data_IF_685658737435
#
_entry.id   IF_685658737435
#
_cell.length_a   1.000
_cell.length_b   1.000
_cell.length_c   1.000
_cell.angle_alpha   90.00
_cell.angle_beta   90.00
_cell.angle_gamma   90.00
#
_symmetry.space_group_name_H-M   'P 1'
#
loop_
_entity.id
_entity.type
_entity.pdbx_description
1 polymer ?
2 non-polymer ?
3 water ?
#
# COMPACT_ATOMS: atom_id res chain seq x y z
N UNK A 4 -2.61 18.00 -9.69
CA UNK A 4 -3.61 17.48 -8.75
C UNK A 4 -2.92 16.89 -7.54
N UNK A 5 -3.64 16.83 -6.42
CA UNK A 5 -3.18 16.11 -5.24
C UNK A 5 -3.87 14.76 -5.15
N UNK A 6 -3.17 13.76 -4.64
CA UNK A 6 -3.73 12.44 -4.43
C UNK A 6 -3.26 11.97 -3.06
N UNK A 7 -4.18 11.50 -2.25
CA UNK A 7 -3.85 10.95 -0.95
C UNK A 7 -3.87 9.43 -1.11
N UNK A 8 -2.78 8.76 -0.80
CA UNK A 8 -2.65 7.33 -1.02
C UNK A 8 -2.19 6.67 0.28
N UNK A 9 -2.98 5.72 0.79
CA UNK A 9 -2.59 5.00 1.99
C UNK A 9 -1.82 3.74 1.60
N UNK A 10 -0.77 3.42 2.35
CA UNK A 10 -0.04 2.15 2.19
C UNK A 10 -0.45 1.20 3.29
N UNK A 11 -1.07 0.08 2.93
CA UNK A 11 -1.49 -0.91 3.92
C UNK A 11 -0.75 -2.24 3.71
N UNK A 12 -0.71 -3.05 4.75
CA UNK A 12 -0.09 -4.37 4.62
C UNK A 12 0.03 -5.09 5.93
N UNK A 13 0.22 -6.41 5.87
CA UNK A 13 0.55 -7.18 7.07
C UNK A 13 1.95 -6.79 7.51
N UNK A 14 2.32 -7.10 8.76
CA UNK A 14 3.71 -6.90 9.18
C UNK A 14 4.71 -7.62 8.26
N UNK A 15 5.87 -7.02 8.03
CA UNK A 15 6.97 -7.69 7.31
C UNK A 15 6.64 -8.12 5.89
N UNK A 16 6.12 -7.20 5.09
CA UNK A 16 5.87 -7.47 3.69
C UNK A 16 6.64 -6.50 2.80
N UNK A 17 7.59 -5.77 3.38
CA UNK A 17 8.38 -4.78 2.64
C UNK A 17 7.72 -3.41 2.50
N UNK A 18 6.77 -3.12 3.38
CA UNK A 18 6.01 -1.88 3.28
C UNK A 18 6.90 -0.65 3.56
N UNK A 19 7.76 -0.72 4.57
CA UNK A 19 8.66 0.41 4.87
C UNK A 19 9.64 0.65 3.73
N UNK A 20 10.24 -0.42 3.21
CA UNK A 20 11.14 -0.29 2.06
C UNK A 20 10.47 0.38 0.86
N UNK A 21 9.22 -0.01 0.57
CA UNK A 21 8.50 0.58 -0.55
C UNK A 21 8.20 2.05 -0.27
N UNK A 22 7.74 2.35 0.94
CA UNK A 22 7.52 3.75 1.35
C UNK A 22 8.78 4.60 1.15
N UNK A 23 9.92 4.09 1.59
CA UNK A 23 11.20 4.80 1.44
C UNK A 23 11.62 4.98 -0.01
N UNK A 24 11.39 3.97 -0.84
CA UNK A 24 11.77 4.07 -2.25
C UNK A 24 10.90 5.08 -2.98
N UNK A 25 9.63 5.19 -2.57
CA UNK A 25 8.74 6.16 -3.20
C UNK A 25 8.96 7.62 -2.73
N UNK A 26 9.24 7.83 -1.45
CA UNK A 26 9.33 9.19 -0.92
C UNK A 26 10.76 9.72 -0.77
N UNK A 27 11.74 8.83 -0.76
CA UNK A 27 13.12 9.24 -0.53
C UNK A 27 13.27 9.90 0.84
N UNK A 28 13.94 11.05 0.90
CA UNK A 28 14.04 11.78 2.16
C UNK A 28 12.85 12.73 2.37
N UNK A 29 11.98 12.81 1.37
CA UNK A 29 10.79 13.66 1.49
C UNK A 29 9.71 13.02 2.35
N UNK A 30 10.03 12.82 3.62
CA UNK A 30 9.14 12.15 4.56
C UNK A 30 9.48 12.62 5.96
N UNK A 31 8.55 12.46 6.88
CA UNK A 31 8.84 12.84 8.25
C UNK A 31 8.04 11.96 9.18
N UNK A 32 8.50 11.82 10.42
CA UNK A 32 7.80 10.99 11.39
C UNK A 32 7.11 11.84 12.45
N UNK A 33 5.89 11.44 12.80
CA UNK A 33 5.13 12.08 13.88
C UNK A 33 4.33 10.99 14.58
N UNK A 34 3.40 11.38 15.44
CA UNK A 34 2.55 10.42 16.13
C UNK A 34 1.14 10.45 15.57
N UNK A 35 0.50 9.30 15.52
CA UNK A 35 -0.93 9.28 15.23
C UNK A 35 -1.62 10.06 16.33
N UNK A 36 -2.71 10.77 16.00
CA UNK A 36 -3.41 11.63 16.96
C UNK A 36 -3.76 10.93 18.27
N UNK A 37 -3.40 11.55 19.39
CA UNK A 37 -3.82 11.08 20.70
C UNK A 37 -3.16 9.80 21.18
N UNK A 38 -2.23 9.28 20.39
CA UNK A 38 -1.50 8.08 20.79
C UNK A 38 0.00 8.22 20.57
N UNK A 39 0.75 7.24 21.06
CA UNK A 39 2.21 7.25 20.98
C UNK A 39 2.70 6.53 19.71
N UNK A 40 1.76 5.98 18.94
CA UNK A 40 2.09 5.21 17.74
C UNK A 40 2.61 6.10 16.60
N UNK A 41 3.79 5.76 16.10
CA UNK A 41 4.48 6.57 15.10
C UNK A 41 3.81 6.55 13.74
N UNK A 42 3.78 7.70 13.08
CA UNK A 42 3.22 7.82 11.75
C UNK A 42 4.30 8.31 10.78
N UNK A 43 4.49 7.59 9.68
CA UNK A 43 5.34 8.10 8.61
C UNK A 43 4.46 8.63 7.48
N UNK A 44 4.80 9.80 6.98
CA UNK A 44 4.06 10.39 5.88
C UNK A 44 5.06 11.09 4.96
N UNK A 45 4.76 11.12 3.67
CA UNK A 45 5.68 11.76 2.75
C UNK A 45 5.03 12.20 1.46
N UNK A 46 5.85 12.70 0.54
CA UNK A 46 5.36 13.28 -0.69
C UNK A 46 6.28 12.92 -1.85
N UNK A 47 5.69 12.66 -3.00
CA UNK A 47 6.46 12.62 -4.25
C UNK A 47 5.56 13.12 -5.36
N UNK A 48 6.18 13.48 -6.48
CA UNK A 48 5.44 13.99 -7.63
C UNK A 48 5.62 13.03 -8.79
N UNK A 49 4.56 12.83 -9.57
CA UNK A 49 4.64 11.98 -10.73
C UNK A 49 3.72 12.54 -11.81
N UNK A 50 4.32 12.96 -12.92
CA UNK A 50 3.55 13.41 -14.09
C UNK A 50 2.49 14.45 -13.74
N UNK A 51 2.86 15.45 -12.95
CA UNK A 51 1.96 16.53 -12.61
C UNK A 51 1.09 16.29 -11.39
N UNK A 52 1.11 15.06 -10.88
CA UNK A 52 0.35 14.73 -9.66
C UNK A 52 1.26 14.79 -8.45
N UNK A 53 0.77 15.41 -7.38
CA UNK A 53 1.50 15.43 -6.12
C UNK A 53 0.85 14.39 -5.24
N UNK A 54 1.64 13.42 -4.80
CA UNK A 54 1.08 12.30 -4.06
C UNK A 54 1.53 12.36 -2.61
N UNK A 55 0.56 12.42 -1.71
CA UNK A 55 0.79 12.35 -0.27
C UNK A 55 0.60 10.90 0.11
N UNK A 56 1.69 10.25 0.46
CA UNK A 56 1.71 8.84 0.83
C UNK A 56 1.71 8.71 2.34
N UNK A 57 0.72 8.02 2.88
CA UNK A 57 0.65 7.80 4.32
C UNK A 57 0.79 6.32 4.64
N UNK A 58 1.77 5.99 5.47
CA UNK A 58 2.05 4.60 5.84
C UNK A 58 1.18 4.20 7.01
N UNK A 59 0.33 3.18 6.82
CA UNK A 59 -0.52 2.68 7.91
C UNK A 59 0.24 1.63 8.71
N UNK A 60 -0.08 1.50 10.00
CA UNK A 60 0.53 0.43 10.79
C UNK A 60 0.31 -0.95 10.15
N UNK A 61 1.23 -1.88 10.35
CA UNK A 61 1.06 -3.23 9.84
C UNK A 61 -0.10 -3.94 10.55
N UNK A 62 -0.90 -4.69 9.80
CA UNK A 62 -2.14 -5.29 10.34
C UNK A 62 -2.41 -6.64 9.72
N UNK A 63 -2.60 -7.68 10.53
CA UNK A 63 -3.03 -8.94 9.96
C UNK A 63 -4.53 -8.88 9.61
N UNK A 64 -5.26 -8.10 10.39
CA UNK A 64 -6.67 -7.93 10.19
C UNK A 64 -7.09 -6.58 10.74
N UNK A 65 -8.02 -5.92 10.06
CA UNK A 65 -8.55 -4.65 10.54
C UNK A 65 -9.49 -4.84 11.74
N UNK A 66 -9.94 -6.06 11.97
CA UNK A 66 -10.89 -6.32 13.04
C UNK A 66 -10.29 -6.57 14.42
N UNK A 67 -8.97 -6.77 14.48
CA UNK A 67 -8.29 -7.03 15.76
C UNK A 67 -8.41 -5.86 16.73
N UNK A 68 -8.04 -6.09 17.99
CA UNK A 68 -8.32 -5.11 19.05
C UNK A 68 -7.14 -4.22 19.45
N UNK A 69 -5.94 -4.48 18.92
CA UNK A 69 -4.79 -3.67 19.30
C UNK A 69 -4.88 -2.26 18.69
N UNK A 70 -4.05 -1.34 19.17
CA UNK A 70 -4.13 0.05 18.71
C UNK A 70 -3.73 0.17 17.24
N UNK A 71 -2.76 -0.63 16.81
CA UNK A 71 -2.29 -0.59 15.43
C UNK A 71 -3.43 -0.83 14.43
N UNK A 72 -4.24 -1.86 14.69
CA UNK A 72 -5.35 -2.19 13.80
C UNK A 72 -6.50 -1.18 13.89
N UNK A 73 -6.74 -0.65 15.09
CA UNK A 73 -7.77 0.37 15.28
C UNK A 73 -7.42 1.61 14.47
N UNK A 74 -6.16 2.00 14.53
CA UNK A 74 -5.67 3.12 13.74
C UNK A 74 -5.91 2.91 12.24
N UNK A 75 -5.52 1.74 11.73
CA UNK A 75 -5.63 1.49 10.30
C UNK A 75 -7.09 1.38 9.88
N UNK A 76 -7.88 0.67 10.67
CA UNK A 76 -9.31 0.52 10.38
C UNK A 76 -10.01 1.86 10.36
N UNK A 77 -9.82 2.64 11.42
CA UNK A 77 -10.46 3.96 11.52
C UNK A 77 -10.08 4.83 10.32
N UNK A 78 -8.79 4.85 9.98
CA UNK A 78 -8.33 5.69 8.88
C UNK A 78 -8.98 5.27 7.57
N UNK A 79 -9.11 3.97 7.35
CA UNK A 79 -9.73 3.46 6.13
C UNK A 79 -11.25 3.70 6.08
N UNK A 80 -11.91 3.63 7.24
CA UNK A 80 -13.34 3.92 7.31
C UNK A 80 -13.62 5.39 6.98
N UNK A 81 -12.91 6.28 7.65
CA UNK A 81 -12.94 7.70 7.33
C UNK A 81 -12.16 7.92 6.04
N UNK A 82 -12.78 7.61 4.91
CA UNK A 82 -12.10 7.59 3.61
C UNK A 82 -11.39 8.84 3.11
N UNK A 83 -10.44 9.35 3.90
CA UNK A 83 -9.61 10.49 3.52
C UNK A 83 -8.73 10.15 2.31
N UNK A 84 -8.23 8.91 2.28
CA UNK A 84 -7.39 8.43 1.18
C UNK A 84 -8.20 8.33 -0.12
N UNK A 85 -7.58 8.71 -1.23
CA UNK A 85 -8.20 8.53 -2.54
C UNK A 85 -8.11 7.09 -3.06
N UNK A 86 -7.08 6.38 -2.61
CA UNK A 86 -6.90 4.98 -2.99
C UNK A 86 -5.94 4.31 -2.02
N UNK A 87 -5.83 3.01 -2.10
CA UNK A 87 -5.01 2.25 -1.19
C UNK A 87 -4.05 1.40 -1.99
N UNK A 88 -2.79 1.39 -1.58
CA UNK A 88 -1.85 0.42 -2.12
C UNK A 88 -1.66 -0.64 -1.04
N UNK A 89 -2.04 -1.87 -1.37
CA UNK A 89 -1.84 -2.99 -0.46
C UNK A 89 -0.53 -3.68 -0.82
N UNK A 90 0.41 -3.66 0.13
CA UNK A 90 1.72 -4.24 -0.10
C UNK A 90 1.62 -5.71 0.29
N UNK A 91 2.04 -6.60 -0.59
CA UNK A 91 1.81 -8.03 -0.36
C UNK A 91 3.06 -8.86 -0.60
N UNK A 92 3.26 -9.86 0.24
CA UNK A 92 4.39 -10.75 0.10
C UNK A 92 4.11 -11.78 -1.02
N UNK A 93 5.01 -11.88 -2.00
CA UNK A 93 4.80 -12.80 -3.13
C UNK A 93 5.02 -14.26 -2.75
N UNK A 94 5.89 -14.51 -1.78
CA UNK A 94 6.22 -15.89 -1.42
C UNK A 94 5.06 -16.54 -0.69
N UNK A 95 4.47 -15.80 0.25
CA UNK A 95 3.39 -16.33 1.06
C UNK A 95 2.24 -15.32 1.11
N UNK A 96 1.42 -15.29 0.05
CA UNK A 96 0.43 -14.22 -0.13
C UNK A 96 -0.86 -14.40 0.66
N UNK A 97 -1.07 -15.56 1.30
CA UNK A 97 -2.34 -15.82 1.98
C UNK A 97 -2.79 -14.69 2.92
N UNK A 98 -1.93 -14.26 3.84
CA UNK A 98 -2.34 -13.24 4.81
C UNK A 98 -2.66 -11.91 4.12
N UNK A 99 -1.90 -11.60 3.08
CA UNK A 99 -2.11 -10.35 2.33
C UNK A 99 -3.45 -10.40 1.57
N UNK A 100 -3.78 -11.57 1.02
CA UNK A 100 -5.02 -11.71 0.26
C UNK A 100 -6.21 -11.67 1.20
N UNK A 101 -6.05 -12.19 2.41
CA UNK A 101 -7.11 -12.06 3.40
C UNK A 101 -7.36 -10.58 3.73
N UNK A 102 -6.29 -9.87 4.08
CA UNK A 102 -6.39 -8.43 4.36
C UNK A 102 -7.00 -7.64 3.19
N UNK A 103 -6.57 -7.95 1.97
CA UNK A 103 -7.18 -7.39 0.77
C UNK A 103 -8.72 -7.48 0.77
N UNK A 104 -9.27 -8.65 1.10
CA UNK A 104 -10.71 -8.81 1.12
C UNK A 104 -11.33 -7.82 2.09
N UNK A 105 -10.71 -7.64 3.25
CA UNK A 105 -11.24 -6.72 4.26
C UNK A 105 -11.16 -5.27 3.79
N UNK A 106 -10.04 -4.92 3.15
CA UNK A 106 -9.84 -3.56 2.69
C UNK A 106 -10.82 -3.20 1.59
N UNK A 107 -11.10 -4.16 0.71
CA UNK A 107 -12.01 -3.95 -0.41
C UNK A 107 -13.43 -3.63 0.06
N UNK A 108 -13.77 -4.08 1.27
CA UNK A 108 -15.01 -3.69 1.93
C UNK A 108 -15.10 -2.17 2.13
N UNK A 109 -13.97 -1.55 2.47
CA UNK A 109 -13.95 -0.14 2.85
C UNK A 109 -13.51 0.81 1.75
N UNK A 110 -12.75 0.28 0.79
CA UNK A 110 -12.24 1.07 -0.31
C UNK A 110 -12.04 0.20 -1.53
N UNK A 111 -12.79 0.48 -2.59
CA UNK A 111 -12.74 -0.33 -3.80
C UNK A 111 -11.48 -0.04 -4.64
N UNK A 112 -10.97 1.18 -4.52
CA UNK A 112 -9.77 1.57 -5.26
C UNK A 112 -8.50 1.08 -4.57
N UNK A 113 -8.08 -0.12 -4.94
CA UNK A 113 -6.89 -0.74 -4.37
C UNK A 113 -5.94 -1.21 -5.48
N UNK A 114 -4.64 -1.02 -5.24
CA UNK A 114 -3.58 -1.56 -6.08
C UNK A 114 -2.81 -2.53 -5.22
N UNK A 115 -2.56 -3.71 -5.74
CA UNK A 115 -1.77 -4.73 -5.06
C UNK A 115 -0.31 -4.62 -5.50
N UNK A 116 0.57 -4.26 -4.58
CA UNK A 116 1.99 -4.17 -4.88
C UNK A 116 2.70 -5.37 -4.29
N UNK A 117 3.13 -6.29 -5.15
CA UNK A 117 3.81 -7.48 -4.69
C UNK A 117 5.28 -7.16 -4.44
N UNK A 118 5.83 -7.74 -3.38
CA UNK A 118 7.23 -7.56 -3.03
C UNK A 118 7.90 -8.93 -2.93
N UNK A 119 9.20 -8.93 -2.62
CA UNK A 119 9.96 -10.17 -2.52
C UNK A 119 9.86 -10.95 -3.82
N UNK A 120 9.83 -10.23 -4.94
CA UNK A 120 9.72 -10.86 -6.26
C UNK A 120 11.03 -11.55 -6.68
N UNK A 121 12.16 -11.05 -6.18
CA UNK A 121 13.45 -11.68 -6.43
C UNK A 121 13.56 -13.03 -5.70
N UNK A 122 13.27 -13.03 -4.41
CA UNK A 122 13.27 -14.25 -3.63
C UNK A 122 12.26 -15.26 -4.18
N UNK A 123 11.07 -14.77 -4.51
CA UNK A 123 10.00 -15.63 -5.01
C UNK A 123 10.47 -16.54 -6.14
N UNK A 124 11.10 -15.96 -7.16
CA UNK A 124 11.64 -16.73 -8.27
C UNK A 124 12.48 -17.89 -7.76
N UNK A 125 13.35 -17.60 -6.80
CA UNK A 125 14.19 -18.61 -6.18
C UNK A 125 13.40 -19.45 -5.18
N UNK A 130 4.58 -16.23 -10.00
CA UNK A 130 3.15 -16.02 -10.12
C UNK A 130 2.84 -15.31 -11.44
N UNK A 131 1.82 -15.79 -12.15
CA UNK A 131 1.39 -15.13 -13.36
C UNK A 131 0.67 -13.84 -12.97
N UNK A 132 1.28 -12.70 -13.27
CA UNK A 132 0.72 -11.42 -12.88
C UNK A 132 -0.63 -11.17 -13.54
N UNK A 133 -0.68 -11.31 -14.86
CA UNK A 133 -1.90 -11.06 -15.61
C UNK A 133 -3.04 -11.94 -15.10
N UNK A 134 -2.68 -13.14 -14.62
CA UNK A 134 -3.65 -14.10 -14.12
C UNK A 134 -4.19 -13.70 -12.74
N UNK A 135 -3.28 -13.32 -11.85
CA UNK A 135 -3.65 -12.84 -10.53
C UNK A 135 -4.55 -11.61 -10.66
N UNK A 136 -4.17 -10.73 -11.57
CA UNK A 136 -4.90 -9.47 -11.80
C UNK A 136 -6.28 -9.71 -12.40
N UNK A 137 -6.37 -10.65 -13.34
CA UNK A 137 -7.66 -11.01 -13.93
C UNK A 137 -8.58 -11.57 -12.84
N UNK A 138 -7.98 -12.37 -11.96
CA UNK A 138 -8.70 -13.08 -10.90
C UNK A 138 -9.13 -12.19 -9.71
N UNK A 139 -8.47 -11.04 -9.55
CA UNK A 139 -8.82 -10.09 -8.48
C UNK A 139 -9.64 -8.88 -8.92
N UNK A 140 -9.56 -8.54 -10.20
CA UNK A 140 -10.28 -7.37 -10.73
C UNK A 140 -9.70 -6.04 -10.31
N UNK A 141 -8.46 -6.05 -9.84
CA UNK A 141 -7.75 -4.83 -9.52
C UNK A 141 -6.32 -4.93 -10.05
N UNK A 142 -5.67 -3.77 -10.28
CA UNK A 142 -4.29 -3.77 -10.79
C UNK A 142 -3.33 -4.49 -9.84
N UNK A 143 -2.42 -5.27 -10.38
CA UNK A 143 -1.38 -5.92 -9.60
C UNK A 143 -0.03 -5.56 -10.20
N UNK A 144 0.89 -5.10 -9.37
CA UNK A 144 2.20 -4.67 -9.85
C UNK A 144 3.28 -5.41 -9.08
N UNK A 145 4.29 -5.91 -9.78
CA UNK A 145 5.42 -6.55 -9.11
C UNK A 145 6.56 -5.54 -8.87
N UNK A 146 6.97 -5.39 -7.62
CA UNK A 146 7.90 -4.33 -7.29
C UNK A 146 9.16 -4.86 -6.64
N UNK A 147 10.24 -4.10 -6.82
CA UNK A 147 11.44 -4.28 -6.02
C UNK A 147 11.95 -2.91 -5.60
N UNK A 148 11.84 -2.62 -4.31
CA UNK A 148 12.32 -1.36 -3.76
C UNK A 148 13.79 -1.16 -4.01
N UNK A 149 14.54 -2.26 -4.13
CA UNK A 149 15.99 -2.17 -4.29
C UNK A 149 16.42 -1.70 -5.68
N UNK A 150 15.81 -2.26 -6.72
CA UNK A 150 16.23 -1.98 -8.09
C UNK A 150 15.35 -0.92 -8.72
N UNK A 151 14.19 -0.70 -8.10
CA UNK A 151 13.19 0.21 -8.65
C UNK A 151 12.26 -0.48 -9.63
N UNK A 152 12.45 -1.78 -9.85
CA UNK A 152 11.55 -2.50 -10.75
C UNK A 152 10.10 -2.30 -10.31
N UNK A 153 9.22 -2.02 -11.26
CA UNK A 153 7.81 -1.92 -10.97
C UNK A 153 7.33 -0.60 -10.37
N UNK A 154 8.25 0.27 -9.97
CA UNK A 154 7.81 1.51 -9.32
C UNK A 154 7.17 2.48 -10.30
N UNK A 155 7.64 2.50 -11.54
CA UNK A 155 7.01 3.33 -12.58
C UNK A 155 5.59 2.83 -12.86
N UNK A 156 5.44 1.53 -13.06
CA UNK A 156 4.12 0.94 -13.22
C UNK A 156 3.21 1.33 -12.06
N UNK A 157 3.70 1.16 -10.84
CA UNK A 157 2.91 1.45 -9.65
C UNK A 157 2.39 2.89 -9.67
N UNK A 158 3.28 3.83 -9.98
CA UNK A 158 2.89 5.24 -10.04
C UNK A 158 1.92 5.49 -11.17
N UNK A 159 2.09 4.76 -12.27
CA UNK A 159 1.17 4.90 -13.40
C UNK A 159 -0.22 4.44 -12.95
N UNK A 160 -0.29 3.38 -12.15
CA UNK A 160 -1.58 2.89 -11.65
C UNK A 160 -2.24 3.88 -10.68
N UNK A 161 -1.43 4.52 -9.85
CA UNK A 161 -1.93 5.54 -8.93
C UNK A 161 -2.64 6.63 -9.71
N UNK A 162 -2.00 7.17 -10.73
CA UNK A 162 -2.62 8.26 -11.49
C UNK A 162 -3.88 7.79 -12.26
N UNK A 163 -3.91 6.53 -12.67
CA UNK A 163 -5.10 5.98 -13.34
C UNK A 163 -6.32 5.99 -12.41
N UNK A 164 -6.12 5.51 -11.18
CA UNK A 164 -7.18 5.60 -10.18
C UNK A 164 -7.56 7.04 -9.90
N UNK A 165 -6.56 7.90 -9.72
CA UNK A 165 -6.78 9.31 -9.41
C UNK A 165 -7.75 9.99 -10.37
N UNK A 166 -7.77 9.53 -11.62
CA UNK A 166 -8.70 10.05 -12.63
C UNK A 166 -10.00 9.24 -12.63
#
# INVERSE_FOLDING_TARGET
GPLHMVKVALAGCPNVGKTSLFNALTGTKQYVANWPGVTVEKKEGVFTYKGYTINLIDLPGTYSLGYSSIDEKIARDYLLKGDADLVILVADSVNPEQSLYLLLEILEMEKKVILAMTAIDEAKKTGMKIDRYELQKHLGIPVVFTSSVTGEGLEELKEKIVEYAQKN
#
